data_IF_646188940088
#
_entry.id   IF_646188940088
#
_cell.length_a   1.000
_cell.length_b   1.000
_cell.length_c   1.000
_cell.angle_alpha   90.00
_cell.angle_beta   90.00
_cell.angle_gamma   90.00
#
_symmetry.space_group_name_H-M   'P 1'
#
loop_
_entity.id
_entity.type
_entity.pdbx_description
1 polymer ?
#
# COMPACT_ATOMS: atom_id res chain seq x y z
N UNK A 1 50.54 -11.06 -20.26
CA UNK A 1 50.65 -10.05 -21.96
C UNK A 1 50.66 -8.78 -21.47
N UNK A 2 51.51 -7.84 -20.66
CA UNK A 2 51.55 -6.40 -20.82
C UNK A 2 50.61 -5.35 -21.76
N UNK A 3 50.28 -4.41 -21.08
CA UNK A 3 50.47 -2.89 -21.66
C UNK A 3 49.41 -2.56 -21.12
N UNK A 4 49.49 -1.40 -20.21
CA UNK A 4 50.07 0.00 -19.75
C UNK A 4 50.26 0.88 -20.93
N UNK A 5 49.50 2.44 -20.67
CA UNK A 5 50.50 3.50 -21.14
C UNK A 5 48.84 4.22 -20.54
N UNK A 6 48.82 5.40 -19.60
CA UNK A 6 49.99 6.53 -19.62
C UNK A 6 49.09 8.06 -19.80
N UNK A 7 48.91 8.38 -19.11
CA UNK A 7 48.29 10.00 -18.42
C UNK A 7 49.12 10.92 -20.05
N UNK A 8 48.43 11.92 -20.21
CA UNK A 8 49.01 13.59 -20.47
C UNK A 8 48.41 14.68 -19.83
N UNK A 9 48.50 15.24 -18.95
CA UNK A 9 48.07 16.19 -18.62
C UNK A 9 48.89 17.44 -18.97
N UNK A 10 47.62 18.39 -19.44
CA UNK A 10 48.77 19.98 -20.13
C UNK A 10 48.27 20.65 -19.42
N UNK A 11 48.78 21.70 -18.81
CA UNK A 11 49.03 23.09 -18.09
C UNK A 11 49.19 24.09 -19.00
N UNK A 12 48.59 24.83 -19.32
CA UNK A 12 48.60 26.39 -19.82
C UNK A 12 48.28 27.61 -19.08
N UNK A 13 49.33 28.51 -19.06
CA UNK A 13 48.83 29.55 -18.10
C UNK A 13 49.49 30.44 -19.02
N UNK A 14 48.45 31.73 -19.09
CA UNK A 14 48.87 32.95 -19.91
C UNK A 14 48.53 33.88 -18.81
N UNK A 15 49.78 34.78 -18.71
CA UNK A 15 49.37 35.99 -18.27
C UNK A 15 49.08 37.25 -19.23
N UNK A 16 48.41 38.36 -18.50
CA UNK A 16 48.33 39.47 -19.40
C UNK A 16 47.58 40.88 -17.96
N UNK A 17 48.36 41.05 -18.05
CA UNK A 17 48.78 42.95 -17.66
C UNK A 17 47.13 43.93 -17.22
N UNK A 18 47.52 44.11 -15.68
CA UNK A 18 46.73 45.32 -15.60
C UNK A 18 46.80 46.41 -16.04
N UNK A 19 45.52 47.14 -16.02
CA UNK A 19 45.19 48.51 -15.73
C UNK A 19 44.48 49.28 -14.89
N UNK A 20 44.95 50.08 -14.27
CA UNK A 20 43.89 50.92 -13.56
C UNK A 20 43.86 51.91 -13.36
N UNK A 21 42.14 52.05 -13.50
CA UNK A 21 41.16 52.94 -13.87
C UNK A 21 40.97 53.64 -12.42
N UNK A 22 40.81 54.73 -12.34
CA UNK A 22 39.97 55.74 -10.96
C UNK A 22 38.43 55.68 -10.99
N UNK A 23 38.06 55.13 -9.42
CA UNK A 23 36.64 55.96 -9.50
C UNK A 23 36.01 56.88 -9.80
N UNK A 24 34.58 56.47 -10.79
CA UNK A 24 33.69 57.91 -10.52
C UNK A 24 32.85 57.46 -8.94
N UNK A 25 32.92 58.71 -8.56
CA UNK A 25 31.61 58.90 -7.59
C UNK A 25 30.43 58.27 -7.83
N UNK A 26 29.69 57.72 -7.34
CA UNK A 26 28.12 57.06 -7.77
C UNK A 26 27.25 57.45 -6.33
N UNK A 27 26.78 58.73 -6.41
CA UNK A 27 25.85 58.46 -5.28
C UNK A 27 24.78 57.90 -5.20
N UNK A 28 25.01 56.94 -4.38
CA UNK A 28 23.69 56.04 -3.67
C UNK A 28 22.34 57.00 -3.39
N UNK A 29 21.48 56.36 -3.86
CA UNK A 29 20.03 56.84 -3.52
C UNK A 29 19.40 55.58 -2.61
N UNK A 30 18.96 56.20 -1.39
CA UNK A 30 18.29 55.25 -0.48
C UNK A 30 17.44 54.56 -0.85
N UNK A 31 17.82 52.96 -1.43
CA UNK A 31 17.10 52.36 -1.90
C UNK A 31 16.04 52.16 -0.63
N UNK A 32 14.85 51.85 -0.10
CA UNK A 32 13.94 51.60 0.55
C UNK A 32 13.75 50.02 0.34
N UNK A 33 14.03 49.45 0.76
CA UNK A 33 13.69 47.70 0.56
C UNK A 33 12.09 47.61 1.12
N UNK A 34 11.19 47.51 0.54
CA UNK A 34 10.37 47.46 0.54
C UNK A 34 10.14 45.33 0.75
N UNK A 35 9.97 45.10 2.00
CA UNK A 35 9.81 43.51 2.78
C UNK A 35 8.90 43.31 2.38
N UNK A 36 8.92 42.87 1.31
CA UNK A 36 7.10 41.70 1.11
C UNK A 36 7.51 40.86 2.44
N UNK A 37 6.39 40.96 2.69
CA UNK A 37 5.60 39.86 3.66
C UNK A 37 5.77 39.45 2.93
N UNK A 38 7.12 37.71 3.84
CA UNK A 38 7.08 36.79 3.72
C UNK A 38 5.85 35.83 4.49
N UNK A 39 4.59 35.21 3.70
CA UNK A 39 3.72 34.54 4.18
C UNK A 39 3.89 32.94 4.88
N UNK A 40 4.11 33.20 5.86
CA UNK A 40 4.55 32.40 6.65
C UNK A 40 3.66 30.89 6.07
N UNK A 41 4.00 29.91 5.50
CA UNK A 41 3.85 28.85 5.09
C UNK A 41 3.51 28.00 5.95
N UNK A 42 2.16 27.47 5.82
CA UNK A 42 1.57 26.49 7.82
C UNK A 42 2.45 25.61 7.06
N UNK A 43 3.42 25.14 8.06
CA UNK A 43 4.36 23.81 7.98
C UNK A 43 2.99 22.78 7.83
N UNK A 44 2.04 22.45 8.46
CA UNK A 44 1.38 21.28 8.05
C UNK A 44 -0.16 21.44 7.01
N UNK A 45 0.49 22.64 5.74
CA UNK A 45 -0.49 22.77 5.16
C UNK A 45 -0.54 21.36 4.03
N UNK A 46 -1.80 20.79 3.99
CA UNK A 46 -1.55 19.43 2.37
C UNK A 46 -0.75 20.04 1.36
N UNK A 47 -0.33 19.04 1.13
CA UNK A 47 0.77 19.25 -0.21
C UNK A 47 0.26 18.51 -1.57
N UNK A 48 -0.49 17.32 -1.26
CA UNK A 48 -1.04 16.54 -2.43
C UNK A 48 -2.13 16.97 -2.74
N UNK A 49 -2.71 16.83 -3.89
CA UNK A 49 -4.09 16.81 -4.75
C UNK A 49 -4.53 15.72 -4.88
N UNK A 50 -5.74 16.10 -4.81
CA UNK A 50 -6.84 14.84 -5.46
C UNK A 50 -7.34 15.01 -6.75
N UNK A 51 -6.55 14.96 -7.77
CA UNK A 51 -6.88 15.02 -8.89
C UNK A 51 -6.57 13.98 -9.99
N UNK A 52 -7.28 13.83 -10.65
CA UNK A 52 -7.11 12.60 -11.93
C UNK A 52 -5.66 12.81 -13.16
N UNK A 53 -5.00 11.97 -12.40
CA UNK A 53 -3.62 11.89 -13.60
C UNK A 53 -4.22 10.77 -14.58
N UNK A 54 -5.54 10.45 -15.03
CA UNK A 54 -5.80 9.56 -16.07
C UNK A 54 -6.83 10.81 -17.36
N UNK A 55 -6.05 10.55 -18.31
CA UNK A 55 -6.85 11.70 -19.54
C UNK A 55 -7.97 10.92 -20.02
N UNK A 56 -7.93 9.69 -20.28
CA UNK A 56 -9.29 8.92 -20.86
C UNK A 56 -9.36 7.86 -20.27
N UNK A 57 -10.44 7.26 -19.70
CA UNK A 57 -10.45 6.15 -19.27
C UNK A 57 -10.59 5.08 -20.69
N UNK A 58 -9.71 4.41 -20.97
CA UNK A 58 -9.93 3.55 -22.22
C UNK A 58 -10.49 2.25 -21.56
N UNK A 59 -10.77 1.89 -21.05
CA UNK A 59 -11.60 0.71 -20.72
C UNK A 59 -13.27 1.06 -20.25
N UNK A 60 -13.65 2.10 -20.96
CA UNK A 60 -15.46 2.36 -20.82
C UNK A 60 -15.66 1.79 -22.29
N UNK A 61 -16.34 0.86 -21.82
CA UNK A 61 -17.17 0.39 -23.47
C UNK A 61 -16.79 -1.05 -23.84
N UNK A 62 -15.34 -1.45 -23.36
CA UNK A 62 -14.74 -2.77 -23.00
C UNK A 62 -15.64 -3.65 -22.90
N UNK A 63 -16.19 -4.78 -24.01
CA UNK A 63 -16.57 -6.18 -23.14
C UNK A 63 -16.05 -6.88 -22.13
N UNK A 64 -14.97 -6.97 -21.94
CA UNK A 64 -14.01 -7.67 -20.53
C UNK A 64 -14.23 -6.47 -19.49
N UNK A 65 -14.87 -5.80 -19.29
CA UNK A 65 -15.34 -5.09 -18.22
C UNK A 65 -16.51 -4.63 -17.88
N UNK A 66 -17.51 -5.07 -18.41
CA UNK A 66 -19.21 -5.14 -18.92
C UNK A 66 -19.48 -5.30 -17.02
N UNK A 67 -19.55 -6.29 -17.27
CA UNK A 67 -19.63 -7.22 -15.66
C UNK A 67 -18.96 -6.08 -14.50
N UNK A 68 -17.94 -5.61 -14.44
CA UNK A 68 -17.37 -5.04 -13.75
C UNK A 68 -17.98 -3.44 -13.32
N UNK A 69 -18.43 -3.14 -14.61
CA UNK A 69 -18.80 -1.36 -14.85
C UNK A 69 -20.32 -1.55 -14.34
N UNK A 70 -20.69 -2.32 -14.57
CA UNK A 70 -22.02 -2.69 -14.17
C UNK A 70 -22.21 -3.40 -12.87
N UNK A 71 -21.36 -3.66 -11.88
CA UNK A 71 -21.98 -3.99 -10.36
C UNK A 71 -20.73 -2.69 -9.23
N UNK A 72 -19.95 -2.26 -10.59
CA UNK A 72 -19.27 -0.95 -9.32
C UNK A 72 -19.46 0.36 -9.76
N UNK A 73 -19.18 1.36 -8.79
CA UNK A 73 -19.54 2.61 -8.80
C UNK A 73 -17.72 3.39 -8.61
N UNK A 74 -17.44 4.33 -9.44
CA UNK A 74 -16.55 5.21 -9.01
C UNK A 74 -16.49 6.06 -7.84
N UNK A 75 -16.13 6.14 -6.27
CA UNK A 75 -16.27 6.95 -5.39
C UNK A 75 -15.76 7.95 -5.29
N UNK A 76 -14.38 7.74 -4.78
CA UNK A 76 -13.62 8.85 -5.27
C UNK A 76 -12.21 9.06 -5.66
N UNK A 77 -11.39 10.39 -5.85
CA UNK A 77 -10.50 10.37 -6.74
C UNK A 77 -8.90 9.98 -5.72
N UNK A 78 -8.32 9.16 -6.07
CA UNK A 78 -7.04 9.22 -4.83
C UNK A 78 -6.30 10.26 -4.86
N UNK A 79 -5.92 10.56 -3.63
CA UNK A 79 -5.29 11.51 -3.92
C UNK A 79 -3.61 11.15 -4.33
N UNK A 80 -2.46 12.39 -4.17
CA UNK A 80 -1.19 12.24 -4.59
C UNK A 80 -1.26 11.61 -5.82
N UNK A 81 -1.69 11.19 -7.02
CA UNK A 81 -1.99 10.34 -8.25
C UNK A 81 -0.51 11.19 -9.26
N UNK A 82 -1.32 12.21 -9.03
CA UNK A 82 -0.49 13.74 -10.12
C UNK A 82 1.21 13.81 -9.42
N UNK A 83 1.09 13.77 -8.06
CA UNK A 83 2.51 13.66 -7.79
C UNK A 83 4.04 12.37 -7.43
N UNK A 84 3.67 12.47 -6.31
CA UNK A 84 4.72 10.91 -6.41
C UNK A 84 3.79 9.41 -5.58
N UNK A 85 2.54 9.26 -5.64
CA UNK A 85 2.23 8.62 -4.50
C UNK A 85 1.65 7.16 -5.85
N UNK A 86 2.21 6.02 -5.38
CA UNK A 86 1.92 5.18 -5.66
C UNK A 86 1.24 4.27 -4.49
N UNK A 87 -0.02 4.04 -4.89
CA UNK A 87 -0.93 3.36 -3.77
C UNK A 87 -1.13 2.40 -4.18
N UNK A 88 -1.29 0.98 -3.03
CA UNK A 88 -1.11 0.17 -2.43
C UNK A 88 -2.02 -0.75 -1.63
N UNK A 89 -2.48 -0.06 -0.37
CA UNK A 89 -3.36 -0.43 0.45
C UNK A 89 -4.65 0.27 0.98
N UNK A 90 -5.89 -0.38 1.19
CA UNK A 90 -7.35 0.37 1.54
C UNK A 90 -7.29 0.12 2.93
N UNK A 91 -7.58 0.83 3.78
CA UNK A 91 -8.26 0.56 4.97
C UNK A 91 -9.37 1.58 4.93
N UNK A 92 -10.25 1.26 5.98
CA UNK A 92 -11.94 1.98 6.59
C UNK A 92 -11.63 1.96 8.00
N UNK A 93 -11.43 2.72 8.76
CA UNK A 93 -11.41 2.95 10.14
C UNK A 93 -13.05 2.58 10.74
N UNK A 94 -13.11 1.58 11.26
CA UNK A 94 -14.38 1.30 12.03
C UNK A 94 -15.44 2.29 12.94
N UNK A 95 -14.23 3.09 13.52
CA UNK A 95 -14.83 4.13 14.54
C UNK A 95 -15.26 5.39 13.58
N UNK A 96 -14.36 5.63 12.52
CA UNK A 96 -14.62 7.33 11.90
C UNK A 96 -15.28 6.51 10.39
N UNK A 97 -15.33 6.08 9.99
CA UNK A 97 -15.53 5.81 8.36
C UNK A 97 -13.93 6.62 7.84
N UNK A 98 -13.77 6.54 8.44
CA UNK A 98 -12.64 7.84 7.23
C UNK A 98 -11.47 6.62 6.38
N UNK A 99 -11.12 6.96 5.38
CA UNK A 99 -10.34 6.07 4.28
C UNK A 99 -9.31 5.77 4.62
N UNK A 100 -7.98 5.59 4.49
CA UNK A 100 -6.78 5.56 4.76
C UNK A 100 -6.01 4.36 3.52
N UNK A 101 -5.16 5.21 3.06
CA UNK A 101 -4.59 5.07 1.87
C UNK A 101 -3.10 4.93 1.73
N UNK A 102 -2.46 3.73 2.03
CA UNK A 102 -0.95 3.60 2.24
C UNK A 102 -0.72 4.06 0.40
N UNK A 103 0.70 4.55 0.39
CA UNK A 103 1.27 4.59 -0.90
C UNK A 103 2.97 4.51 -0.72
N UNK A 104 3.75 4.11 -1.59
CA UNK A 104 4.90 4.44 -1.67
C UNK A 104 5.23 5.47 -2.49
N UNK A 105 6.59 5.97 -2.20
CA UNK A 105 6.47 6.75 -3.11
C UNK A 105 7.88 6.95 -4.02
N UNK A 106 8.76 7.78 -4.41
CA UNK A 106 9.78 7.75 -5.86
C UNK A 106 10.76 8.28 -4.85
N UNK A 107 12.12 7.81 -5.45
CA UNK A 107 13.26 8.84 -4.94
C UNK A 107 13.55 9.19 -3.46
N UNK A 108 13.29 8.51 -3.26
CA UNK A 108 14.15 8.66 -1.02
C UNK A 108 12.71 9.14 -0.32
N UNK A 109 11.81 9.60 -1.72
CA UNK A 109 10.90 9.92 -0.37
C UNK A 109 9.91 9.05 0.77
N UNK A 110 9.74 9.40 1.93
CA UNK A 110 9.12 8.76 2.64
C UNK A 110 7.96 8.23 2.35
N UNK A 111 7.66 6.77 2.30
CA UNK A 111 6.14 6.62 2.06
C UNK A 111 5.36 7.02 2.96
N UNK A 112 3.67 6.80 2.79
CA UNK A 112 2.79 8.37 2.95
C UNK A 112 1.61 7.11 3.42
N UNK A 113 0.62 7.80 4.16
CA UNK A 113 -0.65 7.04 4.56
C UNK A 113 -1.50 8.58 4.37
N UNK A 114 -2.55 8.34 3.43
CA UNK A 114 -3.61 9.61 2.69
C UNK A 114 -4.60 9.09 3.46
N UNK A 115 -5.70 10.11 3.98
CA UNK A 115 -6.77 10.22 5.10
C UNK A 115 -7.73 11.01 3.87
N UNK A 116 -8.82 10.45 3.85
CA UNK A 116 -9.56 11.22 3.19
C UNK A 116 -10.86 10.60 4.37
N UNK A 117 -11.77 11.98 4.36
CA UNK A 117 -12.90 11.91 5.27
C UNK A 117 -14.24 11.56 4.72
N UNK A 118 -15.33 11.06 5.60
CA UNK A 118 -16.14 9.88 5.02
C UNK A 118 -17.26 11.30 5.15
N UNK A 119 -18.16 10.52 3.86
CA UNK A 119 -18.97 11.51 3.26
C UNK A 119 -18.44 12.23 2.63
N UNK A 120 -17.53 13.58 2.59
CA UNK A 120 -16.86 14.47 1.57
C UNK A 120 -16.32 13.22 0.26
N UNK A 121 -15.08 12.23 1.06
CA UNK A 121 -14.41 11.57 0.40
C UNK A 121 -13.41 12.70 -0.03
N UNK A 122 -13.01 14.29 0.89
CA UNK A 122 -11.56 15.17 0.57
C UNK A 122 -10.85 14.76 1.68
N UNK A 123 -9.49 14.88 0.94
CA UNK A 123 -8.13 14.57 1.83
C UNK A 123 -8.60 15.44 3.01
N UNK A 124 -7.68 15.06 3.86
CA UNK A 124 -7.58 15.54 5.12
C UNK A 124 -6.40 15.72 6.54
N UNK A 125 -5.73 14.19 5.50
CA UNK A 125 -4.52 14.18 6.20
C UNK A 125 -3.67 13.62 5.59
N UNK A 126 -1.83 13.79 6.01
CA UNK A 126 -0.94 12.95 5.13
C UNK A 126 -0.40 12.75 6.23
N UNK A 127 0.48 11.66 6.02
CA UNK A 127 0.84 11.24 7.28
C UNK A 127 2.55 10.58 6.08
N UNK A 128 3.55 11.31 6.20
CA UNK A 128 5.03 10.56 6.01
C UNK A 128 5.41 9.49 6.84
N UNK A 129 5.69 8.51 6.22
CA UNK A 129 6.06 7.83 7.41
C UNK A 129 8.32 7.37 7.73
N UNK A 130 8.29 7.92 9.09
CA UNK A 130 9.64 7.78 9.30
C UNK A 130 10.20 6.95 10.32
N UNK A 131 11.09 5.93 10.15
CA UNK A 131 11.75 4.70 10.94
C UNK A 131 11.88 5.23 12.21
N UNK A 132 12.29 4.33 12.90
CA UNK A 132 12.67 4.89 14.56
C UNK A 132 13.24 5.62 15.21
N UNK A 133 14.62 5.69 14.25
CA UNK A 133 16.04 6.63 14.11
C UNK A 133 15.44 8.01 13.24
N UNK A 134 14.27 8.13 13.15
CA UNK A 134 14.59 9.21 12.21
C UNK A 134 14.50 9.34 10.62
N UNK A 135 14.85 8.60 9.88
CA UNK A 135 14.95 8.29 8.58
C UNK A 135 13.52 7.76 7.95
N UNK A 136 13.67 8.40 6.31
CA UNK A 136 12.61 8.09 5.66
C UNK A 136 12.13 6.27 5.59
N UNK A 137 11.12 5.82 6.04
CA UNK A 137 10.85 4.85 5.69
C UNK A 137 10.43 4.96 3.90
N UNK A 138 11.25 3.99 3.52
CA UNK A 138 11.10 3.83 1.66
C UNK A 138 10.91 2.35 1.56
N UNK A 139 9.70 1.80 2.06
CA UNK A 139 9.32 0.43 1.62
C UNK A 139 8.03 0.72 0.86
N UNK A 140 7.72 -0.64 0.08
CA UNK A 140 6.37 -0.82 -0.36
C UNK A 140 5.04 -0.23 0.23
N UNK A 141 5.03 -0.33 1.63
CA UNK A 141 3.88 -0.48 2.43
C UNK A 141 2.67 -0.82 1.57
N UNK A 142 2.91 -2.02 1.14
CA UNK A 142 1.88 -2.74 0.61
C UNK A 142 0.52 -3.44 1.49
N UNK A 143 0.69 -3.22 2.69
CA UNK A 143 -0.49 -3.89 4.10
C UNK A 143 -0.75 -2.48 4.54
N UNK A 144 -2.18 -2.13 4.92
CA UNK A 144 -2.30 -1.30 5.57
C UNK A 144 -3.70 -1.93 6.42
N UNK A 145 -4.30 -1.63 7.72
CA UNK A 145 -5.50 -1.94 7.83
C UNK A 145 -5.69 -1.16 9.20
N UNK A 146 -6.85 -0.59 9.86
CA UNK A 146 -7.29 0.34 10.86
C UNK A 146 -8.25 -0.58 11.57
N UNK A 147 -7.99 -0.98 13.12
CA UNK A 147 -9.00 -1.16 13.82
C UNK A 147 -9.78 -0.40 15.01
N UNK A 148 -10.57 -0.28 15.95
CA UNK A 148 -11.10 0.40 16.55
C UNK A 148 -10.14 1.38 17.35
N UNK A 149 -8.60 0.95 17.54
CA UNK A 149 -7.47 2.06 18.24
C UNK A 149 -5.95 2.06 17.09
N UNK A 150 -6.00 1.66 16.21
CA UNK A 150 -4.37 1.06 15.48
C UNK A 150 -4.82 1.48 13.92
N UNK A 151 -3.76 1.57 13.49
CA UNK A 151 -3.44 1.92 12.18
C UNK A 151 -2.06 0.97 12.10
N UNK A 152 -2.04 0.41 11.34
CA UNK A 152 -0.80 -0.91 11.00
C UNK A 152 -0.43 -0.77 9.65
N UNK A 153 0.72 -0.87 9.41
CA UNK A 153 1.05 -0.53 8.57
C UNK A 153 2.01 -1.54 8.08
N UNK A 154 2.37 -2.06 7.22
CA UNK A 154 3.62 -3.01 6.50
C UNK A 154 4.91 -2.15 6.37
N UNK A 155 5.80 -2.63 7.23
CA UNK A 155 7.58 -2.36 7.47
C UNK A 155 8.20 -3.17 6.32
N UNK A 156 9.49 -2.56 5.73
CA UNK A 156 10.44 -3.41 5.27
C UNK A 156 10.84 -4.23 5.61
N UNK A 157 11.13 -5.46 5.39
CA UNK A 157 12.59 -6.37 5.97
C UNK A 157 13.40 -6.05 6.06
N UNK A 158 13.62 -6.25 7.44
CA UNK A 158 14.79 -5.91 8.08
C UNK A 158 16.00 -6.38 7.47
N UNK A 159 17.42 -6.26 7.21
CA UNK A 159 18.33 -6.57 7.07
C UNK A 159 19.11 -8.39 7.33
N UNK A 160 18.49 -8.28 8.26
CA UNK A 160 18.31 -10.21 8.68
C UNK A 160 17.30 -11.30 7.91
N UNK A 161 16.75 -10.03 7.07
CA UNK A 161 15.29 -10.88 6.47
C UNK A 161 14.13 -11.34 7.18
N UNK A 162 14.33 -10.68 8.39
CA UNK A 162 12.68 -10.44 9.29
C UNK A 162 11.47 -10.10 8.50
N UNK A 163 10.45 -10.18 8.80
CA UNK A 163 8.94 -9.12 8.34
C UNK A 163 8.57 -8.61 9.45
N UNK A 164 8.32 -7.42 9.45
CA UNK A 164 6.95 -6.88 10.30
C UNK A 164 6.39 -6.20 10.09
N UNK A 165 5.35 -5.34 10.76
CA UNK A 165 4.24 -4.26 10.86
C UNK A 165 4.55 -3.27 12.37
N UNK A 166 4.25 -2.37 11.71
CA UNK A 166 4.06 -1.25 12.83
C UNK A 166 3.05 -1.02 13.02
N UNK A 167 2.11 -0.72 14.19
CA UNK A 167 1.39 -0.87 15.04
C UNK A 167 1.22 0.63 15.86
N UNK A 168 0.55 1.70 15.14
CA UNK A 168 0.53 3.09 15.51
C UNK A 168 -1.07 3.75 16.13
N UNK A 169 -0.76 3.92 17.34
CA UNK A 169 -1.99 4.31 17.85
C UNK A 169 -2.75 5.49 17.37
N UNK A 170 -4.36 4.96 16.75
CA UNK A 170 -4.96 6.35 16.57
C UNK A 170 -5.09 7.80 17.04
N UNK A 171 -5.00 7.28 18.55
CA UNK A 171 -4.74 9.09 19.39
C UNK A 171 -3.58 8.78 19.28
N UNK A 172 -2.29 8.57 18.26
CA UNK A 172 -1.21 9.84 18.45
C UNK A 172 -1.45 10.16 16.98
N UNK A 173 -2.79 9.87 16.21
CA UNK A 173 -2.41 10.50 14.41
C UNK A 173 -2.71 11.79 14.63
N UNK A 174 -2.44 13.09 14.36
CA UNK A 174 -3.21 14.12 14.21
C UNK A 174 -4.26 13.86 12.44
N UNK A 175 -5.37 15.02 13.84
CA UNK A 175 -6.57 14.44 13.30
C UNK A 175 -6.55 15.16 11.21
N UNK A 176 -5.62 16.31 10.91
CA UNK A 176 -6.00 16.72 9.94
C UNK A 176 -4.04 17.32 9.43
N UNK A 177 -4.30 17.59 8.18
CA UNK A 177 -2.79 18.47 7.73
C UNK A 177 -1.65 17.26 7.41
N UNK A 178 -0.48 17.91 6.87
CA UNK A 178 0.63 16.93 6.63
C UNK A 178 1.59 16.84 7.54
N UNK A 179 2.36 15.67 8.04
CA UNK A 179 2.62 15.73 9.52
C UNK A 179 3.76 14.47 9.46
N UNK A 180 5.02 14.31 9.44
CA UNK A 180 6.38 13.48 9.88
C UNK A 180 5.58 12.18 11.00
N UNK A 181 5.32 11.44 10.90
CA UNK A 181 4.76 10.24 11.93
C UNK A 181 6.12 8.87 11.94
N UNK A 182 6.95 9.10 12.69
CA UNK A 182 7.86 8.28 13.70
C UNK A 182 7.25 6.72 13.53
N UNK A 183 7.67 5.91 13.18
CA UNK A 183 7.12 4.52 13.33
C UNK A 183 7.32 4.21 14.86
N UNK A 184 6.52 3.14 15.25
CA UNK A 184 6.73 2.46 16.70
C UNK A 184 7.57 1.19 16.81
N UNK A 185 8.04 0.77 17.92
CA UNK A 185 8.50 -0.69 17.69
C UNK A 185 7.62 -1.47 16.99
N UNK A 186 8.43 -1.88 16.05
CA UNK A 186 7.46 -3.07 15.04
C UNK A 186 7.16 -4.58 15.66
N UNK A 187 6.23 -4.96 14.73
CA UNK A 187 5.72 -6.53 15.48
C UNK A 187 6.00 -7.52 14.62
N UNK A 188 7.09 -8.52 14.84
CA UNK A 188 7.62 -9.31 13.78
C UNK A 188 6.28 -10.13 13.49
N UNK A 189 6.82 -11.07 11.55
CA UNK A 189 5.34 -11.49 10.95
C UNK A 189 6.33 -12.74 10.94
N UNK A 190 5.43 -13.51 10.75
CA UNK A 190 5.73 -14.93 10.13
C UNK A 190 6.20 -14.64 8.38
N UNK A 191 5.82 -14.24 7.86
CA UNK A 191 5.78 -13.97 6.69
C UNK A 191 5.53 -12.16 5.63
N UNK A 192 6.24 -11.97 4.68
CA UNK A 192 5.97 -10.52 4.05
C UNK A 192 4.48 -10.11 4.44
N UNK A 193 4.27 -8.79 4.92
CA UNK A 193 2.97 -8.55 5.05
C UNK A 193 2.29 -7.42 3.32
N UNK A 194 2.54 -8.15 2.71
CA UNK A 194 2.24 -7.80 1.42
C UNK A 194 0.90 -6.99 1.35
N UNK A 195 -0.16 -7.27 2.05
CA UNK A 195 -1.48 -6.61 2.06
C UNK A 195 -1.81 -7.42 3.64
N UNK A 196 -2.77 -6.12 3.80
CA UNK A 196 -3.17 -6.24 5.13
C UNK A 196 -5.14 -5.93 4.78
N UNK A 197 -5.56 -6.12 5.99
CA UNK A 197 -6.90 -5.68 6.17
C UNK A 197 -7.43 -6.10 7.40
N UNK A 198 -8.13 -5.43 7.93
CA UNK A 198 -9.50 -5.16 9.01
C UNK A 198 -10.70 -5.48 8.86
N UNK A 199 -11.13 -6.66 9.20
CA UNK A 199 -13.15 -6.62 9.00
C UNK A 199 -12.97 -8.11 9.80
N UNK A 200 -14.55 -8.07 10.35
CA UNK A 200 -15.25 -9.04 10.75
C UNK A 200 -14.11 -10.14 11.85
N UNK A 201 -13.44 -8.83 12.79
CA UNK A 201 -12.97 -8.73 13.97
C UNK A 201 -11.64 -9.05 13.61
N UNK A 202 -10.96 -9.06 12.57
CA UNK A 202 -10.09 -10.02 12.46
C UNK A 202 -9.06 -9.16 11.79
N UNK A 203 -7.72 -9.18 12.21
CA UNK A 203 -6.68 -8.38 11.49
C UNK A 203 -6.30 -9.63 10.88
N UNK A 204 -6.20 -9.41 9.29
CA UNK A 204 -5.55 -10.15 8.00
C UNK A 204 -4.34 -10.01 7.62
N UNK A 205 -3.19 -10.57 7.43
CA UNK A 205 -1.85 -10.43 6.98
C UNK A 205 -1.35 -11.47 5.91
N UNK A 206 -1.46 -10.89 4.20
CA UNK A 206 -1.29 -11.80 3.70
C UNK A 206 0.32 -12.20 3.07
N UNK A 207 1.29 -12.80 2.50
CA UNK A 207 1.95 -12.34 1.61
C UNK A 207 0.97 -12.29 0.17
N UNK A 208 2.36 -11.78 -0.84
CA UNK A 208 1.95 -11.78 -2.19
C UNK A 208 3.21 -12.45 -2.86
N UNK A 209 2.23 -14.04 -3.60
CA UNK A 209 3.37 -14.87 -4.06
C UNK A 209 3.01 -15.13 -5.63
N UNK A 210 3.97 -14.94 -6.38
CA UNK A 210 3.99 -15.55 -8.04
C UNK A 210 5.26 -16.47 -8.25
N UNK A 211 4.98 -17.87 -8.99
CA UNK A 211 5.49 -18.58 -9.02
C UNK A 211 6.96 -18.32 -10.17
N UNK A 212 7.53 -17.16 -10.08
CA UNK A 212 8.50 -16.91 -10.57
C UNK A 212 9.66 -16.63 -10.11
N UNK A 213 10.81 -16.52 -10.32
CA UNK A 213 12.26 -16.24 -9.28
C UNK A 213 12.39 -15.53 -8.19
N UNK A 214 11.37 -14.14 -8.95
CA UNK A 214 11.50 -12.70 -7.71
C UNK A 214 10.77 -12.73 -6.48
N UNK A 215 9.76 -13.81 -6.64
CA UNK A 215 8.65 -13.99 -5.49
C UNK A 215 8.45 -15.31 -5.04
N UNK A 216 9.33 -15.56 -3.86
CA UNK A 216 9.44 -17.28 -3.55
C UNK A 216 8.75 -17.06 -2.20
N UNK A 217 8.42 -18.06 -1.59
CA UNK A 217 7.66 -18.63 -0.58
C UNK A 217 8.49 -17.80 0.66
N UNK A 218 7.80 -17.30 1.35
CA UNK A 218 8.40 -17.21 3.19
C UNK A 218 8.73 -18.63 3.63
N UNK A 219 9.90 -18.45 4.25
CA UNK A 219 10.77 -19.27 4.99
C UNK A 219 10.18 -19.61 6.11
N UNK A 220 9.03 -19.50 6.39
CA UNK A 220 7.91 -20.19 7.25
C UNK A 220 6.74 -20.91 7.01
N UNK A 221 6.87 -20.94 5.67
CA UNK A 221 5.89 -21.67 4.50
C UNK A 221 6.25 -22.70 3.90
N UNK A 222 7.02 -23.96 4.34
CA UNK A 222 7.58 -24.96 3.51
C UNK A 222 7.38 -25.66 2.51
N UNK A 223 6.10 -25.11 2.48
CA UNK A 223 5.24 -25.89 0.83
C UNK A 223 4.39 -24.93 0.16
N UNK A 224 3.64 -25.00 -1.04
CA UNK A 224 2.61 -24.38 -1.46
C UNK A 224 1.53 -25.74 -1.33
N UNK A 225 0.35 -25.32 -1.15
CA UNK A 225 -0.99 -26.02 -0.72
C UNK A 225 -1.56 -26.10 -2.36
N UNK A 226 -2.07 -27.46 -2.49
CA UNK A 226 -2.63 -27.90 -3.42
C UNK A 226 -4.22 -27.87 -3.56
N UNK A 227 -4.53 -27.13 -4.81
CA UNK A 227 -5.82 -27.00 -4.78
C UNK A 227 -6.90 -28.21 -5.26
N UNK A 228 -7.74 -28.17 -5.07
CA UNK A 228 -8.34 -29.56 -6.22
C UNK A 228 -8.18 -29.58 -7.75
N UNK A 229 -8.49 -28.79 -7.93
CA UNK A 229 -7.55 -28.38 -9.72
C UNK A 229 -6.50 -28.76 -9.95
N UNK A 230 -5.46 -29.14 -9.00
CA UNK A 230 -4.14 -29.45 -9.12
C UNK A 230 -3.35 -28.15 -8.84
N UNK A 231 -3.61 -27.10 -8.79
CA UNK A 231 -2.97 -25.87 -8.89
C UNK A 231 -2.14 -25.55 -7.31
N UNK A 232 -0.97 -25.28 -7.61
CA UNK A 232 -0.25 -24.71 -6.42
C UNK A 232 -0.57 -22.94 -5.83
N UNK A 233 -0.85 -23.34 -4.60
CA UNK A 233 -1.26 -22.36 -3.69
C UNK A 233 -0.36 -21.62 -2.66
N UNK A 234 0.60 -20.50 -3.20
CA UNK A 234 1.84 -19.85 -2.82
C UNK A 234 1.43 -18.94 -1.62
N UNK A 235 0.13 -17.77 -2.00
CA UNK A 235 -0.23 -16.80 -0.98
C UNK A 235 -1.28 -17.61 -0.08
N UNK A 236 -0.90 -17.09 1.36
CA UNK A 236 -1.45 -17.23 2.40
C UNK A 236 -1.71 -15.83 3.27
N UNK A 237 -3.03 -16.25 3.88
CA UNK A 237 -3.68 -14.84 4.64
C UNK A 237 -3.63 -15.78 6.10
N UNK A 238 -2.68 -15.04 7.23
CA UNK A 238 -3.06 -14.69 8.45
C UNK A 238 -4.07 -14.19 9.30
N UNK A 239 -4.81 -14.96 9.88
CA UNK A 239 -6.45 -14.36 10.99
C UNK A 239 -5.73 -14.41 11.69
N UNK A 240 -5.57 -13.32 12.64
CA UNK A 240 -5.41 -13.07 13.96
C UNK A 240 -6.95 -12.25 14.47
N UNK A 241 -7.52 -13.27 15.73
CA UNK A 241 -8.39 -12.70 16.43
C UNK A 241 -8.22 -11.87 16.82
N UNK A 242 -8.77 -10.17 16.99
CA UNK A 242 -8.69 -8.68 17.68
C UNK A 242 -9.34 -8.78 18.82
N UNK A 243 -10.28 -9.58 19.04
CA UNK A 243 -11.15 -9.37 19.86
C UNK A 243 -10.58 -8.97 21.25
N UNK A 244 -9.57 -9.87 21.53
CA UNK A 244 -9.02 -9.45 22.56
C UNK A 244 -7.91 -7.79 22.67
N UNK A 245 -8.23 -7.32 21.74
CA UNK A 245 -7.29 -6.17 21.36
C UNK A 245 -5.79 -6.35 20.89
N UNK A 246 -5.42 -5.56 20.40
CA UNK A 246 -3.83 -5.52 19.40
C UNK A 246 -2.74 -6.14 20.22
N UNK A 247 -3.12 -5.91 21.66
CA UNK A 247 -1.93 -6.68 22.55
C UNK A 247 -1.82 -8.17 22.68
N UNK A 248 -2.66 -8.43 21.98
CA UNK A 248 -2.29 -10.52 21.70
C UNK A 248 -0.79 -10.53 20.92
N UNK A 249 -0.51 -9.21 20.11
CA UNK A 249 0.35 -9.24 18.90
C UNK A 249 1.54 -9.12 19.46
N UNK A 250 1.36 -7.91 20.35
CA UNK A 250 3.13 -7.22 21.29
C UNK A 250 3.56 -8.56 21.45
N UNK A 251 4.48 -8.29 21.96
CA UNK A 251 5.68 -9.53 22.67
C UNK A 251 5.57 -11.14 22.49
N UNK A 252 4.96 -11.64 20.90
CA UNK A 252 4.67 -12.63 20.96
C UNK A 252 6.42 -13.36 20.15
N UNK A 253 7.17 -14.29 20.36
CA UNK A 253 8.66 -14.81 20.18
C UNK A 253 7.81 -15.96 19.26
N UNK A 254 8.75 -16.09 18.16
CA UNK A 254 9.30 -15.20 16.92
C UNK A 254 8.22 -14.30 16.35
N UNK A 255 7.22 -14.55 16.41
CA UNK A 255 6.05 -14.10 15.84
C UNK A 255 4.90 -14.08 16.68
N UNK A 256 3.87 -13.46 16.13
CA UNK A 256 2.64 -13.59 16.76
C UNK A 256 1.69 -14.92 15.91
N UNK A 257 1.14 -15.91 16.74
CA UNK A 257 0.59 -16.88 16.05
C UNK A 257 -1.14 -16.68 15.63
N UNK A 258 -1.02 -17.21 13.98
CA UNK A 258 -2.37 -16.46 13.68
C UNK A 258 -3.11 -17.66 14.32
N UNK A 259 -4.94 -17.43 14.14
CA UNK A 259 -6.34 -18.22 14.78
C UNK A 259 -6.31 -19.01 13.60
N UNK A 260 -5.93 -18.59 12.08
CA UNK A 260 -6.34 -19.50 10.92
C UNK A 260 -5.60 -18.80 9.45
N UNK A 261 -5.47 -19.99 8.68
CA UNK A 261 -4.45 -19.40 7.84
C UNK A 261 -5.70 -19.33 6.43
N UNK A 262 -6.29 -18.63 5.45
CA UNK A 262 -6.92 -18.90 4.04
C UNK A 262 -5.68 -18.87 3.47
N UNK A 263 -5.59 -19.91 2.52
CA UNK A 263 -4.57 -20.66 1.44
C UNK A 263 -5.48 -20.06 0.34
N UNK A 264 -4.63 -19.23 -0.60
CA UNK A 264 -5.60 -18.16 -1.56
C UNK A 264 -4.47 -18.76 -2.97
N UNK A 265 -5.25 -18.40 -3.89
CA UNK A 265 -4.68 -18.39 -5.37
C UNK A 265 -3.73 -17.59 -5.56
N UNK A 266 -2.70 -17.55 -6.34
CA UNK A 266 -1.40 -16.68 -6.70
C UNK A 266 -1.78 -15.23 -7.22
N UNK A 267 -1.18 -14.29 -6.86
CA UNK A 267 -0.93 -13.03 -7.36
C UNK A 267 -2.23 -12.54 -6.79
N UNK A 268 -2.28 -12.47 -5.42
CA UNK A 268 -2.94 -11.71 -4.41
C UNK A 268 -2.80 -10.42 -4.09
N UNK A 269 -3.59 -9.38 -4.31
CA UNK A 269 -2.85 -7.94 -3.77
C UNK A 269 -3.88 -7.06 -2.10
N UNK A 270 -4.83 -8.02 -2.43
CA UNK A 270 -5.76 -7.47 -1.54
C UNK A 270 -6.74 -8.40 -1.21
N UNK A 271 -7.27 -8.42 0.51
CA UNK A 271 -8.35 -9.31 0.67
C UNK A 271 -9.29 -7.89 1.89
N UNK A 272 -10.73 -8.66 1.65
CA UNK A 272 -11.51 -7.74 3.09
C UNK A 272 -12.71 -9.30 3.16
N UNK A 273 -13.21 -9.00 3.97
CA UNK A 273 -14.56 -9.65 4.52
C UNK A 273 -15.57 -8.65 4.58
N UNK A 274 -16.80 -9.36 4.20
CA UNK A 274 -18.22 -8.28 3.91
C UNK A 274 -19.48 -9.36 4.17
N UNK A 275 -19.85 -9.16 4.99
CA UNK A 275 -21.35 -9.93 5.78
C UNK A 275 -20.47 -11.26 6.69
N UNK A 276 -20.71 -12.13 6.57
CA UNK A 276 -20.08 -13.06 8.02
C UNK A 276 -19.61 -14.25 6.83
N UNK A 277 -19.55 -14.20 6.04
CA UNK A 277 -19.75 -15.57 5.29
C UNK A 277 -18.98 -14.84 3.72
N UNK A 278 -18.88 -13.81 3.17
CA UNK A 278 -17.89 -13.52 2.23
C UNK A 278 -16.35 -13.26 1.99
N UNK A 279 -15.32 -13.75 1.38
CA UNK A 279 -14.28 -13.40 1.31
C UNK A 279 -14.06 -12.75 0.31
N UNK A 280 -13.37 -11.62 -0.29
CA UNK A 280 -13.29 -11.25 -1.09
C UNK A 280 -11.80 -10.85 -1.83
N UNK A 281 -11.13 -11.35 -2.86
CA UNK A 281 -9.88 -11.38 -2.87
C UNK A 281 -9.58 -10.54 -4.39
N UNK A 282 -8.74 -9.60 -4.36
CA UNK A 282 -7.74 -8.99 -5.71
C UNK A 282 -7.01 -9.23 -6.01
N UNK A 283 -6.98 -9.89 -6.95
CA UNK A 283 -5.81 -10.64 -7.89
C UNK A 283 -5.29 -9.93 -8.92
N UNK A 284 -3.89 -9.79 -9.04
CA UNK A 284 -3.80 -8.84 -9.88
C UNK A 284 -2.19 -8.92 -10.04
N UNK A 285 -1.18 -8.55 -11.18
CA UNK A 285 0.08 -8.50 -11.77
C UNK A 285 0.02 -7.91 -13.28
N UNK A 286 1.04 -7.29 -12.80
CA UNK A 286 1.31 -6.43 -14.23
C UNK A 286 0.76 -5.38 -14.95
N UNK A 287 1.28 -4.43 -15.89
CA UNK A 287 0.53 -3.28 -15.67
C UNK A 287 -0.33 -3.67 -17.13
N UNK A 288 -0.46 -4.68 -17.65
CA UNK A 288 -1.20 -4.56 -18.79
C UNK A 288 -2.38 -6.40 -19.35
N UNK A 289 -2.17 -7.01 -17.98
CA UNK A 289 -2.72 -7.83 -17.41
C UNK A 289 -3.79 -7.78 -16.77
N UNK A 290 -5.45 -8.16 -17.52
CA UNK A 290 -6.48 -7.71 -16.27
C UNK A 290 -6.62 -8.28 -15.00
N UNK A 291 -6.91 -7.35 -13.88
CA UNK A 291 -7.16 -7.81 -12.64
C UNK A 291 -8.68 -8.80 -12.95
N UNK A 292 -8.42 -9.26 -11.45
CA UNK A 292 -9.80 -10.50 -10.84
C UNK A 292 -9.88 -9.84 -9.87
N UNK A 293 -11.20 -9.72 -9.03
CA UNK A 293 -12.25 -9.86 -7.64
C UNK A 293 -12.73 -11.22 -7.75
N UNK A 294 -12.12 -11.57 -6.86
CA UNK A 294 -12.89 -13.49 -6.16
C UNK A 294 -13.42 -13.38 -5.52
N UNK A 295 -15.00 -14.09 -5.34
CA UNK A 295 -15.55 -13.75 -4.40
C UNK A 295 -15.67 -15.13 -3.84
N UNK A 296 -15.27 -15.13 -2.33
CA UNK A 296 -15.71 -17.12 -1.65
C UNK A 296 -16.35 -16.50 -0.83
N UNK A 297 -16.73 -18.15 -0.87
CA UNK A 297 -17.78 -18.25 0.28
C UNK A 297 -16.76 -19.29 1.66
N UNK A 298 -17.23 -18.58 2.67
CA UNK A 298 -16.68 -18.95 4.29
C UNK A 298 -18.10 -19.18 4.98
N UNK A 299 -18.71 -20.30 5.39
CA UNK A 299 -19.52 -19.95 6.71
C UNK A 299 -18.61 -19.45 7.82
N UNK A 300 -19.30 -19.48 8.56
CA UNK A 300 -18.92 -18.77 10.16
C UNK A 300 -19.01 -20.40 10.74
N UNK A 301 -18.61 -21.09 11.35
CA UNK A 301 -18.13 -22.40 12.02
C UNK A 301 -18.17 -23.64 11.08
N UNK A 302 -17.64 -23.10 10.12
CA UNK A 302 -16.96 -24.14 9.40
C UNK A 302 -16.06 -24.91 9.66
N UNK A 303 -15.74 -26.46 9.31
CA UNK A 303 -15.02 -26.93 9.79
C UNK A 303 -13.95 -26.87 9.07
N UNK A 304 -12.43 -26.41 9.13
CA UNK A 304 -11.32 -26.51 7.90
C UNK A 304 -10.88 -27.28 7.41
N UNK A 305 -10.21 -26.77 6.05
CA UNK A 305 -10.12 -28.08 4.79
C UNK A 305 -9.28 -29.26 5.04
N UNK A 306 -8.10 -28.39 6.31
CA UNK A 306 -6.62 -28.80 6.35
C UNK A 306 -6.33 -27.85 7.59
N UNK A 307 -4.82 -28.39 8.02
CA UNK A 307 -4.23 -28.03 9.01
C UNK A 307 -2.44 -27.55 8.37
N UNK A 308 -1.92 -26.82 8.73
CA UNK A 308 -0.66 -25.99 7.99
C UNK A 308 0.27 -25.72 9.00
N UNK A 309 1.56 -26.53 8.90
CA UNK A 309 2.47 -26.06 9.80
C UNK A 309 2.97 -24.78 10.06
N UNK A 310 3.24 -24.01 11.27
CA UNK A 310 3.90 -23.16 11.33
C UNK A 310 4.83 -22.57 12.81
N UNK A 311 5.80 -22.36 12.39
CA UNK A 311 6.46 -22.53 13.98
C UNK A 311 6.61 -23.92 14.56
N UNK A 312 6.32 -25.34 13.98
CA UNK A 312 5.57 -26.27 14.18
C UNK A 312 4.69 -26.47 14.98
N UNK A 313 3.65 -25.34 15.13
CA UNK A 313 2.04 -25.72 15.15
C UNK A 313 0.85 -25.61 14.72
N UNK A 314 -0.11 -26.42 14.35
CA UNK A 314 -0.86 -27.09 12.97
C UNK A 314 -1.77 -25.94 13.39
N UNK A 315 -1.96 -25.14 12.55
CA UNK A 315 -3.14 -24.32 12.38
C UNK A 315 -3.88 -24.49 11.40
N UNK A 316 -5.24 -24.13 11.80
CA UNK A 316 -6.48 -24.61 11.02
C UNK A 316 -6.86 -23.36 9.74
N UNK A 317 -6.86 -24.05 8.56
CA UNK A 317 -6.77 -23.76 7.32
C UNK A 317 -7.25 -23.68 6.45
N UNK A 318 -8.45 -23.15 6.00
CA UNK A 318 -9.52 -23.23 4.61
C UNK A 318 -9.25 -22.91 3.14
N UNK A 319 -9.61 -23.67 2.16
CA UNK A 319 -8.94 -23.40 0.66
C UNK A 319 -9.72 -22.33 0.05
N UNK A 320 -9.29 -21.64 -0.40
CA UNK A 320 -9.96 -20.68 -1.13
C UNK A 320 -9.55 -20.97 -2.61
N UNK A 321 -10.69 -22.00 -3.30
CA UNK A 321 -10.67 -22.86 -4.19
C UNK A 321 -11.87 -22.95 -4.87
N UNK A 322 -11.66 -23.20 -6.06
CA UNK A 322 -13.29 -23.55 -7.13
C UNK A 322 -14.10 -24.11 -6.22
N UNK A 323 -14.63 -24.53 -5.21
CA UNK A 323 -15.42 -24.73 -4.32
C UNK A 323 -16.04 -24.10 -3.53
N UNK A 324 -15.42 -23.38 -3.59
CA UNK A 324 -15.59 -22.13 -2.66
C UNK A 324 -15.76 -20.57 -3.83
N UNK A 325 -15.46 -21.00 -4.24
CA UNK A 325 -15.50 -20.06 -5.96
C UNK A 325 -17.05 -19.30 -6.25
N UNK A 326 -17.30 -18.23 -5.52
CA UNK A 326 -19.08 -17.77 -5.54
C UNK A 326 -19.10 -17.03 -7.21
N UNK A 327 -18.15 -16.09 -7.30
CA UNK A 327 -18.10 -15.32 -8.37
C UNK A 327 -16.40 -14.67 -8.57
N UNK A 328 -16.35 -14.52 -10.01
CA UNK A 328 -15.04 -14.08 -10.53
C UNK A 328 -15.40 -12.88 -11.39
N UNK A 329 -15.09 -11.88 -11.25
CA UNK A 329 -15.11 -10.50 -11.72
C UNK A 329 -14.07 -9.58 -12.24
N UNK A 330 -14.03 -10.47 -13.80
CA UNK A 330 -12.65 -9.56 -14.76
C UNK A 330 -12.96 -8.34 -14.44
N UNK A 331 -11.52 -6.96 -13.95
CA UNK A 331 -11.32 -5.98 -13.39
C UNK A 331 -10.15 -5.34 -13.92
N UNK A 332 -10.02 -3.77 -14.50
CA UNK A 332 -9.11 -2.81 -14.72
C UNK A 332 -7.47 -3.29 -14.10
N UNK A 333 -6.93 -3.52 -14.85
CA UNK A 333 -5.22 -3.61 -14.80
C UNK A 333 -5.10 -3.34 -13.24
N UNK A 334 -4.21 -3.64 -12.23
CA UNK A 334 -3.15 -3.27 -11.27
C UNK A 334 -4.31 -2.73 -10.04
N UNK A 335 -5.34 -3.56 -9.61
CA UNK A 335 -6.06 -3.47 -8.54
C UNK A 335 -4.99 -3.84 -7.14
N UNK A 336 -5.53 -3.06 -6.41
CA UNK A 336 -4.62 -3.79 -5.15
C UNK A 336 -5.42 -3.41 -4.00
N UNK A 337 -5.45 -3.30 -2.73
CA UNK A 337 -5.75 -2.94 -1.44
C UNK A 337 -7.64 -3.14 -1.58
N UNK A 338 -8.08 -3.81 -0.64
CA UNK A 338 -9.43 -4.15 -0.81
C UNK A 338 -9.38 -3.51 0.95
N UNK A 339 -11.19 -2.82 0.92
CA UNK A 339 -11.19 -2.24 2.26
C UNK A 339 -12.78 -2.38 2.13
N UNK A 340 -13.66 -3.05 3.36
CA UNK A 340 -14.89 -2.81 3.29
C UNK A 340 -15.58 -2.19 4.21
N UNK A 341 -16.78 -1.33 4.08
CA UNK A 341 -17.34 0.21 4.75
C UNK A 341 -18.22 -0.38 5.44
N UNK A 342 -18.78 0.37 6.52
CA UNK A 342 -19.30 -0.12 7.56
C UNK A 342 -21.04 -0.60 6.94
N UNK A 343 -21.24 0.16 5.84
CA UNK A 343 -22.48 -0.27 5.30
C UNK A 343 -22.24 -1.16 3.83
N UNK A 344 -21.45 -2.39 4.33
CA UNK A 344 -21.13 -3.46 3.78
C UNK A 344 -20.04 -3.48 2.39
N UNK A 345 -19.98 -2.26 1.72
CA UNK A 345 -19.75 -2.12 0.11
C UNK A 345 -17.95 -2.40 0.26
N UNK A 346 -17.86 -2.90 -0.66
CA UNK A 346 -16.29 -3.17 -1.04
C UNK A 346 -15.57 -2.01 -1.69
N UNK A 347 -14.67 -1.41 -1.34
CA UNK A 347 -13.68 -0.74 -1.95
C UNK A 347 -12.36 -1.16 -2.67
N UNK A 348 -12.73 -0.86 -4.14
CA UNK A 348 -11.45 -1.79 -5.04
C UNK A 348 -10.27 -0.58 -5.02
N UNK A 349 -9.21 -0.89 -4.40
CA UNK A 349 -8.05 0.41 -4.57
C UNK A 349 -7.06 0.03 -5.87
N UNK A 350 -6.42 0.62 -6.75
CA UNK A 350 -5.60 0.44 -8.14
C UNK A 350 -4.44 1.89 -8.24
N UNK A 351 -3.67 0.73 -8.15
CA UNK A 351 -1.89 2.02 -8.63
C UNK A 351 -2.03 2.27 -10.15
N UNK A 352 -2.58 2.22 -10.86
CA UNK A 352 -3.01 2.04 -12.73
C UNK A 352 -3.18 3.74 -12.86
N UNK A 353 -3.05 4.73 -11.81
CA UNK A 353 -3.74 5.98 -12.18
C UNK A 353 -2.51 6.85 -11.48
N UNK A 354 -0.90 6.11 -10.86
CA UNK A 354 -0.22 6.98 -10.64
C UNK A 354 0.83 7.60 -11.64
N UNK A 355 1.46 8.15 -11.88
CA UNK A 355 2.23 8.50 -12.25
C UNK A 355 3.20 8.16 -13.17
N UNK A 356 3.90 7.36 -12.41
CA UNK A 356 5.01 6.03 -12.35
C UNK A 356 4.41 5.01 -13.76
N UNK A 357 3.06 5.24 -13.84
CA UNK A 357 2.42 4.27 -14.42
C UNK A 357 1.37 4.44 -15.77
N UNK A 358 2.00 5.51 -16.45
CA UNK A 358 1.57 6.05 -17.18
C UNK A 358 1.57 5.54 -18.61
N UNK A 359 2.07 4.77 -18.82
CA UNK A 359 2.47 3.75 -19.85
C UNK A 359 1.60 2.20 -19.87
N UNK A 360 0.68 2.45 -18.31
CA UNK A 360 -0.38 1.21 -18.00
C UNK A 360 -1.36 1.14 -19.02
N UNK A 361 -1.95 -0.27 -19.63
CA UNK A 361 -3.40 -0.11 -20.26
C UNK A 361 -4.67 0.09 -19.07
N UNK A 362 -5.53 0.46 -19.52
CA UNK A 362 -6.84 0.60 -18.88
C UNK A 362 -6.75 1.30 -17.66
N UNK A 363 -5.98 2.59 -17.60
CA UNK A 363 -5.71 2.89 -16.24
C UNK A 363 -7.03 3.88 -15.53
N UNK A 364 -7.23 3.75 -13.99
CA UNK A 364 -8.03 4.60 -13.46
C UNK A 364 -7.75 5.38 -12.34
N UNK A 365 -7.94 6.44 -11.93
CA UNK A 365 -7.41 7.30 -10.79
C UNK A 365 -8.69 7.41 -9.89
N UNK A 366 -9.93 6.58 -9.41
CA UNK A 366 -10.33 6.32 -8.89
C UNK A 366 -10.40 4.92 -7.93
N UNK A 367 -10.98 5.44 -6.62
CA UNK A 367 -11.25 4.07 -6.01
C UNK A 367 -12.70 4.07 -6.22
N UNK A 368 -13.10 2.51 -6.30
CA UNK A 368 -14.15 2.08 -6.34
C UNK A 368 -14.76 1.45 -5.74
N UNK A 369 -16.28 1.17 -5.66
CA UNK A 369 -17.12 0.65 -4.81
C UNK A 369 -17.92 -0.30 -5.28
N UNK A 370 -18.45 -1.78 -4.69
CA UNK A 370 -19.58 -2.69 -5.04
C UNK A 370 -20.00 -2.90 -3.99
N UNK A 371 -21.00 -3.74 -4.26
CA UNK A 371 -21.77 -4.77 -3.71
C UNK A 371 -21.94 -5.66 -3.76
N UNK A 372 -21.53 -6.60 -2.90
CA UNK A 372 -21.39 -7.98 -2.91
C UNK A 372 -22.57 -8.84 -2.13
N UNK A 373 -22.95 -9.47 -2.82
CA UNK A 373 -24.30 -10.09 -2.44
C UNK A 373 -24.47 -11.70 -2.69
#
# INVERSE_FOLDING_TARGET
MKRIFSIILVLLMICGCAQRQQPAETKTLPQTEATVPQESVDPHALRLTQESNVRKATYEGKTAYEAFLAQTEKLFLIPGLKQVLTPQGIAVCPTTGRTYISAYCVDDIPSMVVVTETGTNELVAEYRLHNADGSPMTSHVGGIAVTETHMYVSDKMDSDGSYQIAAIPLSELPDSGSHDIILPETIPMAMSPSMMNYSEGYLWVGNFYHPSADYVLSPNMEYTTKAQDGSEYGCYILGFDMSAGHDRLSGAAPYPMPDMILAAPNRIQGITLTGSDKVVLSQSYGRANDSALLIYQLNPGEEPDLELTLNGQLIPAFLLDDNRLASSINSIPMSEGLATTADGLVLVLYESGAIRYEDGKHRTSYVWSMKVE
#
